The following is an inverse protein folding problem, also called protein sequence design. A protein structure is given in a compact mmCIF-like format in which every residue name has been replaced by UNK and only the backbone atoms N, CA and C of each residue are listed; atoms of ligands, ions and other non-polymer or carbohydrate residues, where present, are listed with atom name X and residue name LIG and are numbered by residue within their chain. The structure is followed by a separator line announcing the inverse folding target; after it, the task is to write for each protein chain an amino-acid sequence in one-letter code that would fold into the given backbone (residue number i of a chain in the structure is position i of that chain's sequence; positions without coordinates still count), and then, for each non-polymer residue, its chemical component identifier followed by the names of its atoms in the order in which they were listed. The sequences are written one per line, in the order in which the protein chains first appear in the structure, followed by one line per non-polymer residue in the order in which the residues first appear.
data_IF_179694058951
#
_entry.id   IF_179694058951
#
_cell.length_a   1.000
_cell.length_b   1.000
_cell.length_c   1.000
_cell.angle_alpha   90.00
_cell.angle_beta   90.00
_cell.angle_gamma   90.00
#
_symmetry.space_group_name_H-M   'P 1'
#
loop_
_entity.id
_entity.type
_entity.pdbx_description
1 polymer ?
#
# COMPACT_ATOMS: atom_id res chain seq x y z
N UNK A 1 -0.68 66.23 13.30
CA UNK A 1 -0.70 65.30 14.16
C UNK A 1 -1.98 64.36 13.53
N UNK A 2 -2.45 63.65 12.33
CA UNK A 2 -3.73 63.57 11.74
C UNK A 2 -4.10 62.65 10.66
N UNK A 3 -3.05 62.26 10.04
CA UNK A 3 -3.62 61.72 8.48
C UNK A 3 -2.24 60.71 8.50
N UNK A 4 -0.97 60.50 9.07
CA UNK A 4 -0.37 59.45 9.03
C UNK A 4 -0.63 58.44 9.78
N UNK A 5 -1.21 58.31 11.25
CA UNK A 5 -1.18 57.35 12.02
C UNK A 5 -2.95 56.70 10.98
N UNK A 6 -3.59 57.05 10.78
CA UNK A 6 -4.86 56.15 9.70
C UNK A 6 -4.02 55.67 8.45
N UNK A 7 -3.25 56.05 7.78
CA UNK A 7 -2.82 55.28 6.78
C UNK A 7 -2.21 54.27 7.24
N UNK A 8 -1.41 54.15 8.62
CA UNK A 8 -0.38 52.87 8.86
C UNK A 8 -1.24 52.25 9.11
N UNK A 9 -2.49 51.73 10.18
CA UNK A 9 -3.33 51.41 10.46
C UNK A 9 -3.95 50.29 9.05
N UNK A 10 -4.55 51.14 8.45
CA UNK A 10 -5.40 50.21 7.04
C UNK A 10 -3.71 49.56 6.33
N UNK A 11 -2.55 49.87 6.32
CA UNK A 11 -1.35 48.98 5.88
C UNK A 11 -1.50 47.96 6.98
N UNK A 12 -1.72 47.81 7.97
CA UNK A 12 -1.90 46.99 8.61
C UNK A 12 -2.37 45.87 9.01
N UNK A 13 -3.71 46.30 8.49
CA UNK A 13 -5.22 45.20 8.29
C UNK A 13 -4.83 44.60 6.62
N UNK A 14 -4.31 45.08 5.94
CA UNK A 14 -3.83 44.27 4.51
C UNK A 14 -3.45 42.91 4.77
N UNK A 15 -2.01 43.15 5.81
CA UNK A 15 -1.32 42.09 5.65
C UNK A 15 -2.18 40.99 6.50
N UNK A 16 -2.72 41.09 7.20
CA UNK A 16 -3.73 40.14 7.91
C UNK A 16 -5.01 39.54 7.28
N UNK A 17 -4.50 39.62 5.77
CA UNK A 17 -5.71 39.00 4.74
C UNK A 17 -5.12 37.82 4.09
N UNK A 18 -3.98 37.73 3.96
CA UNK A 18 -3.14 36.73 2.54
C UNK A 18 -3.25 35.55 3.69
N UNK A 19 -3.66 35.12 4.64
CA UNK A 19 -2.91 34.01 5.54
C UNK A 19 -4.42 32.81 5.29
N UNK A 20 -4.64 32.36 3.88
CA UNK A 20 -4.76 31.03 3.65
C UNK A 20 -4.86 30.49 2.65
N UNK A 21 -3.81 29.74 2.41
CA UNK A 21 -3.57 28.91 1.28
C UNK A 21 -4.22 28.01 1.83
N UNK A 22 -5.46 27.85 1.23
CA UNK A 22 -6.00 26.36 1.29
C UNK A 22 -5.25 25.94 0.33
N UNK A 23 -4.87 24.65 0.91
CA UNK A 23 -3.98 23.48 0.41
C UNK A 23 -4.39 22.90 -0.74
N UNK A 24 -4.99 23.58 -1.97
CA UNK A 24 -5.58 23.30 -3.29
C UNK A 24 -5.36 22.03 -3.08
N UNK A 25 -6.32 20.89 -3.61
CA UNK A 25 -6.60 20.10 -4.45
C UNK A 25 -5.82 20.23 -5.85
N UNK A 26 -4.91 19.13 -6.08
CA UNK A 26 -4.49 19.30 -7.43
C UNK A 26 -5.42 20.53 -8.71
N UNK A 27 -4.42 20.67 -9.59
CA UNK A 27 -5.65 21.42 -10.53
C UNK A 27 -5.95 20.35 -11.42
N UNK A 28 -7.23 20.55 -11.93
CA UNK A 28 -7.36 19.55 -13.30
C UNK A 28 -6.53 19.26 -14.42
N UNK A 29 -5.55 20.19 -14.71
CA UNK A 29 -3.97 19.87 -15.29
C UNK A 29 -3.43 18.69 -14.82
N UNK A 30 -3.08 18.92 -13.50
CA UNK A 30 -2.29 18.05 -13.01
C UNK A 30 -3.06 16.87 -12.77
N UNK A 31 -4.39 16.59 -12.67
CA UNK A 31 -5.10 15.39 -12.53
C UNK A 31 -4.79 14.68 -13.24
N UNK A 32 -5.10 15.14 -15.00
CA UNK A 32 -5.00 14.40 -16.68
C UNK A 32 -3.96 13.75 -16.45
N UNK A 33 -2.71 14.20 -15.67
CA UNK A 33 -1.46 13.02 -15.74
C UNK A 33 -1.80 11.59 -15.43
N UNK A 34 -2.54 11.94 -14.70
CA UNK A 34 -3.03 10.01 -14.37
C UNK A 34 -3.92 9.95 -15.18
N UNK A 35 -3.70 8.38 -15.40
CA UNK A 35 -4.78 7.63 -15.97
C UNK A 35 -3.91 6.04 -16.26
N UNK A 36 -5.28 5.21 -16.83
CA UNK A 36 -4.95 3.80 -16.94
C UNK A 36 -4.04 3.81 -18.15
N UNK A 37 -4.13 4.55 -19.18
CA UNK A 37 -2.98 4.60 -20.55
C UNK A 37 -2.46 5.40 -21.01
N UNK A 38 -1.31 5.81 -21.58
CA UNK A 38 -1.06 6.64 -22.38
C UNK A 38 -1.31 8.24 -21.75
N UNK A 39 -0.53 7.95 -20.03
CA UNK A 39 -0.45 9.45 -19.56
C UNK A 39 1.03 9.01 -18.41
N UNK A 40 1.74 9.99 -18.27
CA UNK A 40 3.31 9.84 -17.64
C UNK A 40 2.66 9.42 -16.31
N UNK A 41 1.60 9.53 -15.21
CA UNK A 41 1.16 8.71 -14.97
C UNK A 41 0.90 7.79 -14.53
N UNK A 42 0.70 6.06 -13.54
CA UNK A 42 -0.46 5.18 -13.40
C UNK A 42 -1.80 6.05 -12.52
N UNK A 43 -2.59 5.27 -12.45
CA UNK A 43 -3.60 6.17 -11.42
C UNK A 43 -3.37 5.99 -10.27
N UNK A 44 -2.45 5.42 -9.52
CA UNK A 44 -2.14 5.54 -8.35
C UNK A 44 -0.93 6.56 -8.32
N UNK A 45 -0.39 7.25 -9.13
CA UNK A 45 0.45 8.55 -8.82
C UNK A 45 1.78 7.72 -9.51
N UNK A 46 2.65 6.87 -9.45
CA UNK A 46 3.43 5.72 -9.74
C UNK A 46 3.43 6.71 -11.15
N UNK A 47 5.16 6.84 -11.32
CA UNK A 47 5.56 6.71 -12.75
C UNK A 47 5.39 5.93 -13.63
N UNK A 48 4.62 6.00 -14.83
CA UNK A 48 4.47 5.08 -15.86
C UNK A 48 5.73 4.47 -16.16
N UNK A 49 6.61 5.23 -17.28
CA UNK A 49 7.62 4.94 -17.50
C UNK A 49 8.60 4.16 -16.83
N UNK A 50 9.34 3.08 -17.57
CA UNK A 50 10.70 2.60 -16.99
C UNK A 50 11.79 3.42 -16.55
N UNK A 51 12.61 2.99 -16.28
CA UNK A 51 13.78 3.71 -15.83
C UNK A 51 14.60 3.29 -17.31
N UNK A 52 15.69 4.73 -17.37
CA UNK A 52 16.55 4.99 -18.53
C UNK A 52 17.34 3.97 -18.89
N UNK A 53 17.34 3.02 -18.11
CA UNK A 53 18.55 2.11 -18.31
C UNK A 53 18.06 0.79 -19.13
N UNK A 54 16.44 0.56 -18.74
CA UNK A 54 15.39 -0.42 -19.55
C UNK A 54 15.48 -1.44 -18.92
N UNK A 55 15.90 -1.54 -17.68
CA UNK A 55 16.52 -3.04 -16.55
C UNK A 55 14.27 -2.97 -15.51
N UNK A 56 13.72 -1.48 -15.61
CA UNK A 56 12.51 -1.80 -15.13
C UNK A 56 11.43 -1.02 -16.38
N UNK A 57 10.51 -2.12 -16.98
CA UNK A 57 10.04 -2.13 -18.04
C UNK A 57 8.58 -1.01 -17.52
N UNK A 58 8.24 -0.31 -18.18
CA UNK A 58 6.85 0.34 -18.42
C UNK A 58 5.98 -0.44 -17.72
N UNK A 59 4.88 0.33 -16.88
CA UNK A 59 4.06 -0.05 -15.98
C UNK A 59 2.72 -0.32 -17.73
N UNK A 60 2.50 -1.51 -17.49
CA UNK A 60 1.57 -1.66 -18.70
C UNK A 60 -0.10 -2.26 -18.22
N UNK A 61 -0.50 -2.18 -16.99
CA UNK A 61 -1.49 -2.84 -16.35
C UNK A 61 -1.54 -3.94 -15.48
N UNK A 62 -0.62 -4.39 -15.74
CA UNK A 62 0.26 -5.57 -14.20
C UNK A 62 -0.62 -6.84 -14.92
N UNK A 63 -0.66 -7.62 -13.49
CA UNK A 63 -1.41 -9.20 -14.08
C UNK A 63 -2.71 -8.90 -14.04
N UNK A 64 -3.85 -9.26 -15.02
CA UNK A 64 -5.20 -8.45 -14.84
C UNK A 64 -5.78 -10.41 -15.24
N UNK A 65 -5.18 -11.38 -15.58
CA UNK A 65 -5.86 -12.71 -15.13
C UNK A 65 -5.07 -13.81 -14.48
N UNK A 66 -5.20 -14.67 -13.68
CA UNK A 66 -4.62 -15.76 -13.43
C UNK A 66 -3.65 -16.09 -14.12
N UNK A 67 -2.57 -16.35 -13.37
CA UNK A 67 -1.93 -17.15 -14.49
C UNK A 67 -2.46 -18.49 -14.91
N UNK A 68 -1.75 -19.42 -15.61
CA UNK A 68 -2.34 -20.59 -16.17
C UNK A 68 -1.75 -21.81 -15.40
N UNK A 69 -3.25 -22.38 -15.52
CA UNK A 69 -3.42 -23.75 -14.29
C UNK A 69 -3.64 -23.48 -12.70
N UNK A 70 -4.32 -22.19 -12.43
CA UNK A 70 -4.31 -21.43 -11.14
C UNK A 70 -5.43 -21.38 -10.30
N UNK A 71 -5.93 -22.54 -9.99
CA UNK A 71 -7.17 -22.88 -9.38
C UNK A 71 -7.63 -21.99 -8.15
N UNK A 72 -8.91 -21.69 -7.83
CA UNK A 72 -9.28 -20.79 -6.32
C UNK A 72 -9.03 -21.86 -5.41
N UNK A 73 -8.23 -21.51 -4.58
CA UNK A 73 -7.75 -22.53 -3.44
C UNK A 73 -6.68 -23.19 -3.56
N UNK A 74 -5.89 -23.20 -4.54
CA UNK A 74 -4.45 -23.26 -4.63
C UNK A 74 -3.57 -22.46 -4.08
N UNK A 75 -2.39 -23.08 -3.95
CA UNK A 75 -1.20 -21.98 -3.84
C UNK A 75 -0.80 -21.09 -5.02
N UNK A 76 -0.47 -20.31 -4.75
CA UNK A 76 -0.42 -19.05 -6.18
C UNK A 76 0.80 -19.57 -6.81
N UNK A 77 0.66 -20.01 -8.01
CA UNK A 77 1.65 -20.23 -9.37
C UNK A 77 2.34 -19.01 -9.33
N UNK A 78 3.96 -18.86 -9.71
CA UNK A 78 4.82 -18.60 -10.47
C UNK A 78 4.27 -17.60 -11.41
N UNK A 79 4.23 -16.51 -11.30
CA UNK A 79 3.34 -15.65 -12.83
C UNK A 79 4.46 -15.79 -14.14
N UNK A 80 5.71 -15.93 -14.08
CA UNK A 80 7.12 -15.90 -15.07
C UNK A 80 7.58 -16.90 -14.43
N UNK A 81 7.43 -18.38 -14.95
CA UNK A 81 8.30 -18.95 -14.63
C UNK A 81 9.37 -19.51 -14.97
N UNK A 82 9.39 -19.03 -16.40
CA UNK A 82 10.70 -18.76 -17.42
C UNK A 82 11.50 -17.58 -17.22
N UNK A 83 11.44 -16.90 -16.37
CA UNK A 83 12.32 -15.98 -15.62
C UNK A 83 13.56 -16.47 -15.58
N UNK A 84 15.12 -16.50 -16.02
CA UNK A 84 16.55 -16.57 -15.63
C UNK A 84 16.96 -15.84 -14.69
N UNK A 85 17.50 -16.60 -13.73
CA UNK A 85 18.46 -15.54 -13.21
C UNK A 85 19.29 -14.76 -14.56
N UNK A 86 19.62 -13.19 -14.03
CA UNK A 86 20.62 -12.67 -14.40
C UNK A 86 21.79 -12.48 -13.81
N UNK A 87 22.24 -12.76 -12.86
CA UNK A 87 23.78 -12.41 -11.80
C UNK A 87 22.86 -12.90 -11.23
N UNK A 88 24.25 -13.19 -10.12
CA UNK A 88 24.08 -13.61 -8.45
C UNK A 88 25.66 -12.46 -7.55
N UNK A 89 24.63 -11.85 -7.03
CA UNK A 89 25.59 -10.39 -6.00
C UNK A 89 25.70 -11.96 -4.62
N UNK A 90 27.14 -12.11 -4.07
CA UNK A 90 28.18 -12.59 -3.11
C UNK A 90 29.32 -11.92 -3.03
N UNK A 91 29.53 -12.24 -1.85
CA UNK A 91 30.47 -11.81 -0.72
C UNK A 91 31.84 -11.43 -1.13
N UNK A 92 32.45 -12.34 -2.82
CA UNK A 92 33.08 -11.68 -3.45
C UNK A 92 32.98 -10.85 -4.66
N UNK A 93 31.94 -10.37 -5.00
CA UNK A 93 31.73 -9.03 -5.77
C UNK A 93 30.71 -7.92 -5.88
N UNK A 94 29.90 -8.42 -4.31
CA UNK A 94 28.92 -6.91 -3.75
C UNK A 94 29.64 -5.82 -4.06
N UNK A 95 30.91 -5.17 -3.70
CA UNK A 95 31.52 -3.84 -3.71
C UNK A 95 31.20 -3.38 -5.47
N UNK A 96 31.04 -4.49 -6.29
CA UNK A 96 30.48 -3.71 -7.41
C UNK A 96 28.80 -3.32 -7.89
N UNK A 97 28.43 -3.53 -6.90
CA UNK A 97 27.19 -3.21 -6.72
C UNK A 97 26.72 -2.97 -5.43
N UNK A 98 27.58 -1.72 -4.89
CA UNK A 98 27.55 -1.55 -3.62
C UNK A 98 26.47 0.11 -3.69
N UNK A 99 26.13 0.46 -4.58
CA UNK A 99 25.23 1.45 -4.64
C UNK A 99 23.97 1.00 -4.94
N UNK A 100 23.86 0.28 -5.42
CA UNK A 100 22.20 -0.64 -5.42
C UNK A 100 22.15 -1.22 -3.32
N UNK A 101 22.68 -1.69 -3.11
CA UNK A 101 22.83 -2.23 -1.72
C UNK A 101 22.84 -1.42 -0.63
N UNK A 102 21.70 -1.95 0.58
CA UNK A 102 22.09 -1.20 1.66
C UNK A 102 22.68 -1.73 2.62
N UNK A 103 23.35 -0.76 3.62
CA UNK A 103 24.42 -0.81 4.73
C UNK A 103 23.97 -2.38 5.74
N UNK A 104 22.14 -2.53 5.43
CA UNK A 104 22.19 -4.42 6.26
C UNK A 104 22.05 -5.25 5.41
N UNK A 105 22.58 -5.07 4.00
CA UNK A 105 22.93 -5.85 2.82
C UNK A 105 24.29 -6.35 2.68
N UNK A 106 24.81 -5.30 2.67
CA UNK A 106 26.71 -5.29 2.82
C UNK A 106 26.78 -6.32 4.08
N UNK A 107 26.53 -5.76 5.35
CA UNK A 107 26.56 -6.76 6.62
C UNK A 107 25.99 -7.88 6.28
N UNK A 108 25.25 -8.38 5.85
CA UNK A 108 24.74 -9.88 5.70
C UNK A 108 25.91 -10.89 4.46
N UNK A 109 26.34 -10.01 3.67
CA UNK A 109 27.60 -10.45 2.87
C UNK A 109 28.65 -11.30 3.81
N UNK A 110 29.04 -9.98 4.26
CA UNK A 110 30.25 -9.92 5.70
C UNK A 110 29.92 -10.75 6.93
N UNK A 111 28.81 -11.09 7.15
CA UNK A 111 28.63 -11.93 8.42
C UNK A 111 28.65 -13.70 8.00
N UNK A 112 28.03 -13.34 6.72
CA UNK A 112 27.87 -15.17 5.74
C UNK A 112 28.16 -15.28 4.63
N UNK A 113 29.91 -15.28 4.02
CA UNK A 113 30.75 -14.84 3.02
C UNK A 113 30.12 -15.91 2.19
N UNK A 114 30.09 -17.43 2.64
CA UNK A 114 29.61 -18.38 2.49
C UNK A 114 28.47 -18.94 1.23
N UNK A 115 27.34 -18.44 2.53
CA UNK A 115 26.03 -18.46 2.32
C UNK A 115 25.10 -18.04 1.88
N UNK A 116 25.42 -16.42 2.09
CA UNK A 116 24.52 -15.38 2.28
C UNK A 116 24.79 -15.32 0.68
N UNK A 117 23.54 -15.15 -0.53
CA UNK A 117 23.94 -14.48 -1.87
C UNK A 117 22.77 -14.21 -2.16
N UNK A 118 22.81 -12.99 -3.52
CA UNK A 118 21.57 -12.42 -4.09
C UNK A 118 21.34 -12.78 -5.48
N UNK A 119 20.39 -13.78 -5.77
CA UNK A 119 19.53 -13.73 -6.73
C UNK A 119 19.21 -12.91 -7.83
N UNK A 120 19.68 -12.12 -8.42
CA UNK A 120 19.16 -11.03 -9.26
C UNK A 120 17.75 -11.36 -10.15
N UNK A 121 16.74 -11.40 -10.85
CA UNK A 121 16.10 -11.53 -12.15
C UNK A 121 15.30 -9.76 -12.53
N UNK A 122 14.97 -10.35 -14.07
CA UNK A 122 14.41 -9.56 -14.42
C UNK A 122 13.12 -8.73 -13.80
N UNK A 123 12.87 -7.57 -13.65
CA UNK A 123 11.19 -6.80 -13.30
C UNK A 123 10.44 -6.67 -13.71
N UNK A 124 9.59 -7.06 -13.07
CA UNK A 124 7.96 -7.13 -13.66
C UNK A 124 7.35 -6.07 -12.81
N UNK A 125 6.74 -5.09 -13.07
CA UNK A 125 5.67 -4.33 -13.05
C UNK A 125 4.43 -5.22 -12.79
N UNK A 126 4.15 -5.82 -11.92
CA UNK A 126 2.70 -7.17 -12.17
C UNK A 126 1.55 -5.94 -10.90
N UNK A 127 2.14 -5.01 -10.53
CA UNK A 127 0.94 -4.86 -9.33
C UNK A 127 -0.27 -4.30 -10.53
N UNK A 128 -1.41 -4.92 -9.88
CA UNK A 128 -2.61 -4.43 -10.64
C UNK A 128 -4.25 -3.89 -10.10
N UNK A 129 -4.92 -3.69 -9.98
CA UNK A 129 -6.14 -3.19 -9.23
C UNK A 129 -7.66 -3.30 -9.91
N UNK A 130 -8.47 -3.10 -9.26
CA UNK A 130 -10.06 -3.49 -9.85
C UNK A 130 -10.41 -1.62 -10.45
N UNK A 131 -10.84 -1.76 -11.76
CA UNK A 131 -11.06 -0.80 -12.27
C UNK A 131 -11.74 0.30 -11.80
N UNK A 132 -12.79 0.27 -10.51
CA UNK A 132 -13.11 1.03 -9.85
C UNK A 132 -12.55 1.91 -8.79
N UNK A 133 -11.17 1.23 -8.26
CA UNK A 133 -10.30 1.26 -7.33
C UNK A 133 -9.48 2.35 -8.29
N UNK A 134 -9.16 2.43 -9.61
CA UNK A 134 -8.11 3.23 -10.22
C UNK A 134 -8.74 4.68 -10.49
N UNK A 135 -10.23 4.63 -11.02
CA UNK A 135 -11.48 5.32 -11.23
C UNK A 135 -11.32 6.04 -9.91
N UNK A 136 -11.79 6.01 -8.90
CA UNK A 136 -11.54 6.64 -7.35
C UNK A 136 -9.96 7.11 -6.79
N UNK A 137 -9.09 6.68 -7.19
CA UNK A 137 -8.07 7.03 -7.29
C UNK A 137 -7.83 8.44 -8.03
N UNK A 138 -8.33 8.37 -9.00
CA UNK A 138 -8.39 9.86 -10.13
C UNK A 138 -8.84 10.23 -9.67
N UNK A 139 -10.02 10.25 -9.15
CA UNK A 139 -10.90 10.69 -8.99
C UNK A 139 -10.66 11.67 -7.45
N UNK A 140 -9.97 11.34 -6.72
CA UNK A 140 -9.34 11.58 -5.37
C UNK A 140 -8.29 12.88 -5.59
N UNK A 141 -7.94 12.67 -6.88
CA UNK A 141 -6.63 13.85 -6.97
C UNK A 141 -7.29 15.02 -6.50
N UNK A 142 -8.52 15.54 -7.28
CA UNK A 142 -8.96 16.79 -7.08
C UNK A 142 -10.57 16.80 -6.03
N UNK A 143 -10.59 16.13 -5.21
CA UNK A 143 -11.81 15.86 -4.58
C UNK A 143 -11.18 15.60 -3.13
N UNK A 144 -10.14 15.11 -2.95
CA UNK A 144 -9.35 15.10 -1.67
C UNK A 144 -8.62 16.32 -1.41
N UNK A 145 -8.83 16.03 0.21
CA UNK A 145 -8.45 17.36 1.28
C UNK A 145 -8.16 16.91 2.27
N UNK A 146 -6.94 17.58 3.15
CA UNK A 146 -6.33 17.32 4.15
C UNK A 146 -7.45 17.53 5.32
N UNK A 147 -7.68 17.44 6.57
CA UNK A 147 -8.36 18.05 7.47
C UNK A 147 -7.37 18.25 8.64
N UNK A 148 -8.21 19.08 9.81
CA UNK A 148 -7.79 19.31 10.91
C UNK A 148 -6.09 19.03 11.55
N UNK A 149 -4.92 20.17 10.36
CA UNK A 149 -3.37 20.32 10.12
C UNK A 149 -2.83 18.74 9.99
N UNK A 150 -3.72 17.78 9.31
CA UNK A 150 -3.11 16.39 8.72
C UNK A 150 -3.44 15.34 9.38
N UNK A 151 -4.12 15.32 10.54
CA UNK A 151 -4.92 14.61 11.24
C UNK A 151 -5.73 13.34 10.37
N UNK A 152 -6.12 13.84 9.44
CA UNK A 152 -7.13 12.98 8.67
C UNK A 152 -7.04 13.68 7.54
N UNK A 153 -8.22 13.22 6.29
CA UNK A 153 -8.56 13.20 4.84
C UNK A 153 -10.22 13.37 4.69
N UNK A 154 -10.81 14.36 3.80
CA UNK A 154 -11.98 13.97 3.05
C UNK A 154 -11.96 14.11 1.92
N UNK A 155 -13.35 13.35 0.91
CA UNK A 155 -13.14 14.22 -0.56
C UNK A 155 -12.76 12.84 -1.02
N UNK A 156 -12.43 11.56 -0.07
CA UNK A 156 -11.46 10.84 -1.01
C UNK A 156 -12.12 9.34 -0.71
N UNK A 157 -12.57 8.09 -1.71
CA UNK A 157 -12.50 6.26 -0.87
C UNK A 157 -11.97 5.52 -1.84
N UNK A 158 -12.10 4.30 -2.17
CA UNK A 158 -11.57 3.25 -2.55
C UNK A 158 -10.15 2.92 -2.18
N UNK A 159 -9.24 4.37 -2.35
CA UNK A 159 -7.61 4.24 -2.98
C UNK A 159 -6.94 5.20 -2.06
N UNK A 160 -6.22 5.50 -2.28
CA UNK A 160 -4.96 6.28 -1.97
C UNK A 160 -5.63 7.88 -2.33
N UNK A 161 -5.75 8.87 -1.31
CA UNK A 161 -6.60 10.11 -1.12
C UNK A 161 -5.67 10.97 -2.01
N UNK A 162 -3.92 10.73 -2.11
CA UNK A 162 -3.72 11.98 -2.94
C UNK A 162 -3.38 11.54 -3.99
N UNK A 163 -3.33 10.80 -4.98
CA UNK A 163 -2.08 9.99 -5.76
C UNK A 163 -0.70 11.09 -6.17
N UNK A 164 -1.10 12.13 -6.22
CA UNK A 164 0.34 13.30 -6.48
C UNK A 164 0.07 13.90 -4.99
N UNK A 165 1.09 13.03 -4.47
CA UNK A 165 1.10 13.93 -2.71
C UNK A 165 2.37 15.23 -3.14
N UNK A 166 1.27 16.40 -2.30
CA UNK A 166 1.67 17.40 -2.43
C UNK A 166 2.90 17.55 -1.08
N UNK A 167 2.67 16.95 -0.47
CA UNK A 167 3.74 17.06 1.38
C UNK A 167 3.77 15.53 1.46
N UNK A 168 4.70 15.39 2.65
CA UNK A 168 4.88 14.02 3.65
C UNK A 168 3.26 13.36 4.07
N UNK A 169 2.68 14.35 4.23
CA UNK A 169 1.79 13.87 5.84
C UNK A 169 0.40 13.21 4.17
N UNK A 170 0.52 13.85 2.96
CA UNK A 170 -0.54 13.22 1.91
C UNK A 170 0.13 12.01 1.64
N UNK A 171 1.68 11.54 1.46
CA UNK A 171 1.95 10.46 1.11
C UNK A 171 2.12 9.66 1.95
N UNK A 172 2.16 9.82 3.68
CA UNK A 172 1.67 9.01 4.44
C UNK A 172 0.51 8.21 4.56
N UNK A 173 -0.46 9.45 4.44
CA UNK A 173 -2.39 8.98 4.06
C UNK A 173 -2.21 7.85 3.06
N UNK A 174 -1.65 8.11 2.27
CA UNK A 174 -1.31 6.78 0.76
C UNK A 174 -0.96 6.01 1.14
N UNK A 175 0.08 5.64 1.97
CA UNK A 175 0.75 4.56 2.95
C UNK A 175 -0.14 3.91 3.37
N UNK A 176 -1.33 4.35 3.98
CA UNK A 176 -2.48 4.38 5.46
C UNK A 176 -3.14 3.22 4.78
N UNK A 177 -3.51 4.60 3.51
CA UNK A 177 -4.93 3.99 3.16
C UNK A 177 -5.18 3.07 1.79
N UNK A 178 -3.99 2.90 0.85
CA UNK A 178 -3.95 2.08 -0.52
C UNK A 178 -4.65 0.94 -0.47
N UNK A 179 -5.63 0.55 -1.62
CA UNK A 179 -6.17 -0.65 -1.79
C UNK A 179 -5.85 -1.88 -1.23
N UNK A 180 -6.52 -2.27 -0.28
CA UNK A 180 -6.19 -4.17 0.07
C UNK A 180 -7.04 -4.66 -0.35
N UNK A 181 -8.34 -4.63 -0.96
CA UNK A 181 -9.02 -5.49 -0.70
C UNK A 181 -10.55 -4.97 -0.33
N UNK A 182 -11.67 -5.20 -0.42
CA UNK A 182 -12.83 -5.03 0.61
C UNK A 182 -13.24 -5.54 1.76
N UNK A 183 -12.44 -6.73 1.43
CA UNK A 183 -12.66 -8.09 2.52
C UNK A 183 -11.31 -8.69 2.99
N UNK A 184 -10.64 -9.09 3.99
CA UNK A 184 -9.21 -9.66 4.10
C UNK A 184 -9.90 -10.61 5.12
N UNK A 185 -10.04 -12.07 4.46
CA UNK A 185 -9.90 -13.45 6.02
C UNK A 185 -8.30 -13.89 5.95
N UNK A 186 -8.38 -13.64 7.06
CA UNK A 186 -7.02 -14.76 7.60
C UNK A 186 -7.51 -16.06 8.40
N UNK A 187 -6.90 -16.84 8.10
CA UNK A 187 -6.86 -18.10 8.58
C UNK A 187 -5.29 -18.73 9.52
N UNK A 188 -5.46 -18.96 10.67
CA UNK A 188 -4.08 -19.33 11.42
C UNK A 188 -4.28 -19.83 12.43
N UNK A 189 -3.19 -20.60 12.77
CA UNK A 189 -3.50 -21.59 13.89
C UNK A 189 -2.23 -21.33 14.87
N UNK A 190 -2.39 -21.20 15.85
CA UNK A 190 -1.74 -20.97 17.31
C UNK A 190 -1.48 -22.35 18.37
N UNK A 191 -0.04 -21.85 18.71
CA UNK A 191 0.05 -23.40 19.80
C UNK A 191 0.73 -23.49 20.58
N UNK A 192 0.64 -23.11 22.12
CA UNK A 192 1.71 -22.61 23.02
C UNK A 192 1.85 -24.23 23.66
N UNK A 193 2.89 -24.39 23.04
CA UNK A 193 3.71 -26.02 23.67
C UNK A 193 3.84 -25.50 25.37
N UNK A 194 3.41 -26.88 26.23
CA UNK A 194 3.89 -26.50 27.61
C UNK A 194 5.65 -27.40 27.52
N UNK A 195 6.18 -27.10 28.85
CA UNK A 195 7.11 -27.86 29.28
C UNK A 195 7.27 -29.08 28.49
N UNK A 196 6.50 -30.19 28.74
CA UNK A 196 6.42 -31.48 28.24
C UNK A 196 6.27 -31.19 26.74
N UNK A 197 6.28 -30.49 26.00
CA UNK A 197 6.03 -30.55 24.74
C UNK A 197 4.52 -30.81 24.02
N UNK A 198 3.43 -30.69 25.13
CA UNK A 198 1.99 -31.01 25.28
C UNK A 198 2.00 -29.71 24.21
N UNK A 199 0.84 -29.52 23.47
CA UNK A 199 -0.32 -28.48 22.88
C UNK A 199 -1.72 -28.43 22.30
N UNK A 200 -2.74 -27.56 22.66
CA UNK A 200 -3.18 -27.00 21.79
C UNK A 200 -3.98 -26.43 20.79
N UNK A 201 -3.87 -26.88 19.83
CA UNK A 201 -4.24 -25.82 18.58
C UNK A 201 -5.63 -25.12 18.88
N UNK A 202 -5.27 -23.83 18.75
CA UNK A 202 -6.08 -22.85 18.62
C UNK A 202 -6.38 -22.48 17.08
N UNK A 203 -7.57 -22.71 16.40
CA UNK A 203 -7.61 -21.87 14.85
C UNK A 203 -8.67 -20.76 15.67
N UNK A 204 -7.51 -19.86 14.80
CA UNK A 204 -8.19 -18.24 14.29
C UNK A 204 -8.64 -17.96 12.92
N UNK A 205 -10.00 -17.71 12.42
CA UNK A 205 -10.43 -17.06 11.36
C UNK A 205 -10.69 -15.79 11.59
N UNK A 206 -9.93 -14.69 11.43
CA UNK A 206 -10.29 -13.34 11.34
C UNK A 206 -10.67 -12.72 10.05
N UNK A 207 -11.63 -11.73 10.03
CA UNK A 207 -12.53 -11.21 8.85
C UNK A 207 -12.22 -9.68 8.96
N UNK A 208 -11.26 -8.94 8.55
CA UNK A 208 -11.20 -7.55 8.38
C UNK A 208 -11.83 -6.91 7.63
N UNK A 209 -13.28 -6.14 7.46
CA UNK A 209 -13.45 -5.33 6.52
C UNK A 209 -13.18 -4.16 6.59
N UNK A 210 -12.84 -3.60 5.13
CA UNK A 210 -12.07 -2.10 5.09
C UNK A 210 -13.48 -1.41 4.36
N UNK A 211 -14.41 -0.76 5.01
CA UNK A 211 -15.64 0.32 4.63
C UNK A 211 -14.90 1.44 3.25
N UNK A 212 -13.96 1.56 3.85
CA UNK A 212 -12.89 2.65 3.01
C UNK A 212 -12.65 2.23 1.57
N UNK A 213 -12.59 0.82 1.22
CA UNK A 213 -12.62 0.18 0.26
C UNK A 213 -13.93 -0.34 -0.39
N UNK A 214 -14.83 0.18 0.09
CA UNK A 214 -16.18 -0.78 -0.31
C UNK A 214 -16.58 0.27 -2.15
N UNK A 215 -17.06 -0.55 -2.75
CA UNK A 215 -17.22 0.21 -4.20
C UNK A 215 -18.53 0.67 -4.31
N UNK A 216 -19.20 0.23 -3.81
CA UNK A 216 -20.75 0.87 -3.07
C UNK A 216 -21.06 2.40 -2.79
N UNK A 217 -19.84 2.33 -1.36
CA UNK A 217 -20.02 3.48 -0.18
C UNK A 217 -19.70 4.96 -1.14
N UNK A 218 -21.08 6.03 -1.09
CA UNK A 218 -20.04 7.48 -1.44
C UNK A 218 -19.32 7.64 -0.56
N UNK A 219 -18.59 8.99 -1.07
CA UNK A 219 -17.28 9.95 -0.40
C UNK A 219 -18.21 10.22 1.25
N UNK A 220 -19.71 10.87 1.01
CA UNK A 220 -19.95 11.19 2.57
C UNK A 220 -20.72 10.03 3.33
N UNK A 221 -20.74 8.80 2.84
CA UNK A 221 -21.16 7.81 3.39
C UNK A 221 -19.58 7.39 4.13
N UNK A 222 -18.41 7.21 3.38
CA UNK A 222 -17.00 6.88 4.21
C UNK A 222 -16.82 8.29 4.97
N UNK A 223 -16.51 9.17 4.58
CA UNK A 223 -16.74 10.62 5.66
C UNK A 223 -17.62 10.31 6.98
N UNK A 224 -18.74 10.29 6.96
CA UNK A 224 -19.79 9.72 7.82
C UNK A 224 -19.20 8.84 8.77
N UNK A 225 -19.09 7.63 8.34
CA UNK A 225 -18.40 6.47 9.42
C UNK A 225 -17.25 6.74 9.55
N UNK A 226 -16.29 7.60 9.19
CA UNK A 226 -15.12 7.47 9.29
C UNK A 226 -14.81 6.37 10.01
N UNK A 227 -14.69 4.87 9.30
CA UNK A 227 -13.75 3.87 9.97
C UNK A 227 -13.00 3.46 8.67
N UNK A 228 -12.21 3.55 8.72
CA UNK A 228 -10.80 2.82 8.34
C UNK A 228 -11.06 1.09 8.27
N UNK A 229 -10.96 0.64 8.74
CA UNK A 229 -10.97 -0.81 9.32
C UNK A 229 -12.29 -1.40 10.22
N UNK A 230 -12.87 -2.97 9.91
CA UNK A 230 -13.53 -3.42 11.48
C UNK A 230 -13.06 -4.66 11.56
N UNK A 231 -12.63 -5.10 12.28
CA UNK A 231 -11.99 -6.43 12.91
C UNK A 231 -13.18 -7.09 13.48
N UNK A 232 -13.23 -8.50 12.60
CA UNK A 232 -14.25 -9.71 13.28
C UNK A 232 -13.79 -10.90 13.37
N UNK A 233 -13.06 -11.10 14.89
CA UNK A 233 -12.16 -12.61 15.00
C UNK A 233 -12.84 -13.15 15.80
N UNK A 234 -13.31 -14.42 15.07
CA UNK A 234 -13.88 -15.60 15.57
C UNK A 234 -12.78 -16.34 15.95
N UNK A 235 -12.79 -17.31 17.17
CA UNK A 235 -11.71 -18.04 17.52
C UNK A 235 -12.64 -19.55 18.06
N UNK A 236 -11.69 -20.61 17.32
CA UNK A 236 -12.16 -22.33 17.60
C UNK A 236 -11.17 -22.53 18.11
N UNK A 237 -11.20 -23.08 19.40
CA UNK A 237 -10.46 -24.09 20.14
C UNK A 237 -11.22 -25.22 19.63
N UNK A 238 -10.24 -26.38 18.85
CA UNK A 238 -9.84 -27.50 17.94
C UNK A 238 -9.75 -28.27 19.76
N UNK A 239 -10.62 -28.95 20.06
CA UNK A 239 -10.53 -29.90 21.43
C UNK A 239 -8.70 -30.54 20.84
N UNK A 240 -7.87 -31.22 21.77
CA UNK A 240 -6.67 -32.20 21.01
C UNK A 240 -7.63 -33.39 20.68
N UNK A 241 -7.19 -33.94 19.66
CA UNK A 241 -7.68 -35.41 19.65
C UNK A 241 -7.54 -36.15 20.22
N UNK A 242 -8.96 -36.81 20.90
CA UNK A 242 -8.98 -37.42 22.59
C UNK A 242 -7.95 -38.50 22.21
N UNK A 243 -6.85 -38.75 22.78
CA UNK A 243 -5.87 -39.99 23.00
C UNK A 243 -6.36 -40.90 23.07
N UNK A 244 -7.39 -40.94 23.73
CA UNK A 244 -8.51 -41.85 24.34
C UNK A 244 -9.67 -42.50 24.35
N UNK A 245 -10.21 -41.93 22.87
CA UNK A 245 -11.46 -42.22 22.11
C UNK A 245 -11.55 -43.66 21.61
N UNK A 246 -10.29 -44.68 21.79
CA UNK A 246 -10.41 -46.21 21.92
C UNK A 246 -10.06 -46.65 22.96
N UNK A 247 -11.27 -47.15 23.76
CA UNK A 247 -10.78 -47.71 25.05
C UNK A 247 -12.05 -47.76 25.23
N UNK A 248 -12.80 -49.42 24.38
CA UNK A 248 -13.92 -50.14 24.96
C UNK A 248 -15.20 -50.25 25.51
N UNK A 249 -16.32 -51.46 25.33
CA UNK A 249 -15.79 -52.64 25.71
C UNK A 249 -15.56 -53.88 24.73
#
# INVERSE_FOLDING_TARGET
MGNWLKKGIIFLIILMWGGQLAWAKVSADEAKKLGITGTPLTPVGAERAGNADGTIPEWTGGITKPPAGFNVGDFHPMPFPEDKKLFTVTAENYEQHKELLTDGMIALFKAYPKTFKMHVYPTHRTASLPEWAYKDCIDNATQAELVEGGNGFKGAKGNSPFPIPQSGVEAIWNHVTHYRGHSVGKYGAQAAPTRNGDYTIMKMVETILLPYADPKATRKQIERKNLFGLFFANYYITRPPCRYCFVNP
#
